data_IF_367154212550
#
_entry.id   IF_367154212550
#
_cell.length_a   1.000
_cell.length_b   1.000
_cell.length_c   1.000
_cell.angle_alpha   90.00
_cell.angle_beta   90.00
_cell.angle_gamma   90.00
#
_symmetry.space_group_name_H-M   'P 1'
#
loop_
_entity.id
_entity.type
_entity.pdbx_description
1 polymer ?
#
# COMPACT_ATOMS: atom_id res chain seq x y z
N UNK A 1 -8.62 -20.87 -8.80
CA UNK A 1 -8.86 -19.32 -8.53
C UNK A 1 -10.37 -18.80 -9.31
N UNK A 2 -11.42 -17.98 -8.99
CA UNK A 2 -12.44 -17.62 -9.98
C UNK A 2 -12.13 -16.31 -10.44
N UNK A 3 -12.49 -15.85 -11.22
CA UNK A 3 -12.66 -14.36 -11.69
C UNK A 3 -13.92 -13.57 -11.49
N UNK A 4 -14.87 -14.77 -10.84
CA UNK A 4 -16.35 -14.12 -10.82
C UNK A 4 -16.13 -13.14 -9.31
N UNK A 5 -16.54 -11.67 -10.04
CA UNK A 5 -16.32 -11.13 -8.31
C UNK A 5 -17.64 -11.41 -7.46
N UNK A 6 -18.55 -11.65 -8.24
CA UNK A 6 -19.76 -12.13 -7.24
C UNK A 6 -19.57 -12.91 -6.15
N UNK A 7 -19.18 -13.83 -6.61
CA UNK A 7 -18.79 -15.19 -5.50
C UNK A 7 -17.17 -14.65 -4.72
N UNK A 8 -16.04 -13.78 -5.11
CA UNK A 8 -14.93 -13.27 -4.65
C UNK A 8 -15.55 -12.56 -3.12
N UNK A 9 -16.68 -11.48 -4.04
CA UNK A 9 -17.22 -10.73 -2.89
C UNK A 9 -18.15 -11.48 -1.32
N UNK A 10 -19.10 -12.42 -2.10
CA UNK A 10 -19.36 -14.06 -1.10
C UNK A 10 -18.69 -14.23 0.06
N UNK A 11 -17.74 -14.75 -0.70
CA UNK A 11 -16.56 -15.26 0.65
C UNK A 11 -15.79 -14.03 1.43
N UNK A 12 -15.71 -13.00 0.78
CA UNK A 12 -14.63 -12.02 1.57
C UNK A 12 -16.27 -11.80 2.63
N UNK A 13 -17.11 -11.26 2.27
CA UNK A 13 -18.28 -11.20 3.35
C UNK A 13 -18.56 -12.37 4.46
N UNK A 14 -18.29 -13.80 4.13
CA UNK A 14 -18.52 -14.99 4.92
C UNK A 14 -16.82 -14.53 5.86
N UNK A 15 -15.87 -14.58 5.15
CA UNK A 15 -14.49 -14.59 5.78
C UNK A 15 -14.35 -12.51 6.88
N UNK A 16 -15.36 -12.28 6.66
CA UNK A 16 -15.39 -11.04 7.83
C UNK A 16 -16.43 -11.12 8.51
N UNK A 17 -17.27 -11.92 8.41
CA UNK A 17 -18.60 -12.74 9.68
C UNK A 17 -17.43 -13.38 10.30
N UNK A 18 -17.04 -14.28 10.26
CA UNK A 18 -16.25 -15.19 10.91
C UNK A 18 -14.97 -14.72 11.84
N UNK A 19 -14.68 -13.46 10.82
CA UNK A 19 -13.37 -12.97 11.97
C UNK A 19 -13.65 -11.95 13.02
N UNK A 20 -14.78 -11.02 12.76
CA UNK A 20 -15.65 -10.00 13.59
C UNK A 20 -15.18 -10.17 14.68
N UNK A 21 -15.99 -11.26 15.13
CA UNK A 21 -16.05 -11.56 16.52
C UNK A 21 -14.36 -11.61 17.92
N UNK A 22 -13.76 -12.60 16.96
CA UNK A 22 -12.53 -12.34 17.56
C UNK A 22 -11.98 -10.87 17.29
N UNK A 23 -11.97 -10.03 16.50
CA UNK A 23 -11.12 -9.00 16.11
C UNK A 23 -12.25 -7.74 16.89
N UNK A 24 -13.04 -8.10 17.30
CA UNK A 24 -13.94 -7.21 18.32
C UNK A 24 -13.99 -7.60 19.65
N UNK A 25 -13.34 -8.68 20.08
CA UNK A 25 -13.32 -9.03 21.76
C UNK A 25 -11.90 -8.71 21.78
N UNK A 26 -10.78 -8.95 20.92
CA UNK A 26 -9.53 -8.93 21.28
C UNK A 26 -8.61 -9.01 19.67
N UNK A 27 -7.70 -9.78 19.83
CA UNK A 27 -7.04 -9.85 18.58
C UNK A 27 -6.68 -11.02 17.21
N UNK A 28 -7.78 -10.34 16.21
CA UNK A 28 -7.41 -11.38 14.97
C UNK A 28 -6.29 -11.25 14.38
N UNK A 29 -5.67 -12.32 13.81
CA UNK A 29 -4.23 -12.17 12.94
C UNK A 29 -4.68 -12.70 11.35
N UNK A 30 -4.23 -11.90 10.43
CA UNK A 30 -4.68 -12.66 9.08
C UNK A 30 -2.94 -12.72 8.20
N UNK A 31 -2.98 -14.38 8.18
CA UNK A 31 -1.59 -14.44 7.78
C UNK A 31 -1.85 -14.67 6.13
N UNK A 32 -0.86 -14.00 5.45
CA UNK A 32 -1.09 -14.15 3.77
C UNK A 32 0.18 -14.03 3.19
N UNK A 33 0.14 -14.94 1.77
CA UNK A 33 1.31 -14.80 1.13
C UNK A 33 1.80 -13.73 0.48
N UNK A 34 2.96 -13.31 0.27
CA UNK A 34 3.37 -12.29 0.48
C UNK A 34 3.04 -10.55 0.95
N UNK A 35 2.77 -9.43 0.48
CA UNK A 35 2.55 -8.35 1.18
C UNK A 35 1.09 -8.30 1.26
N UNK A 36 0.50 -7.93 2.56
CA UNK A 36 -0.92 -7.29 2.59
C UNK A 36 -1.15 -6.09 1.71
N UNK A 37 -0.04 -5.06 1.63
CA UNK A 37 -0.69 -4.13 0.82
C UNK A 37 -0.14 -3.84 -0.85
N UNK A 38 0.44 -5.12 -1.39
CA UNK A 38 0.56 -5.46 -2.72
C UNK A 38 -0.18 -6.49 -3.69
N UNK A 39 -0.92 -5.96 -4.65
CA UNK A 39 -2.12 -6.87 -5.10
C UNK A 39 -2.12 -8.05 -4.30
N UNK A 40 -3.04 -7.95 -3.31
CA UNK A 40 -3.27 -8.51 -2.11
C UNK A 40 -5.01 -8.69 -2.24
N UNK A 41 -5.75 -9.80 -1.85
CA UNK A 41 -7.17 -9.46 -1.43
C UNK A 41 -6.95 -9.14 -0.44
N UNK A 42 -6.52 -8.65 0.76
CA UNK A 42 -6.55 -8.86 1.88
C UNK A 42 -7.11 -6.92 2.41
N UNK A 43 -6.93 -6.01 1.38
CA UNK A 43 -7.17 -5.02 0.84
C UNK A 43 -8.78 -4.98 0.94
N UNK A 44 -9.58 -5.70 0.00
CA UNK A 44 -11.04 -5.46 -0.29
C UNK A 44 -11.64 -6.38 0.66
N UNK A 45 -10.91 -7.52 1.80
CA UNK A 45 -11.26 -7.83 3.25
C UNK A 45 -11.76 -6.77 3.86
N UNK A 46 -10.39 -5.78 4.24
CA UNK A 46 -10.18 -4.41 4.99
C UNK A 46 -11.85 -3.93 4.70
N UNK A 47 -11.52 -3.60 3.24
CA UNK A 47 -12.77 -2.53 3.02
C UNK A 47 -14.18 -2.81 3.62
N UNK A 48 -14.65 -4.48 3.26
CA UNK A 48 -15.64 -4.85 3.75
C UNK A 48 -16.07 -4.49 5.54
N UNK A 49 -14.54 -4.91 5.90
CA UNK A 49 -14.39 -4.78 7.87
C UNK A 49 -14.98 -3.51 8.24
N UNK A 50 -14.24 -2.51 7.23
CA UNK A 50 -15.26 -0.73 7.27
C UNK A 50 -16.26 -0.79 6.87
N UNK A 51 -16.47 -1.15 6.43
CA UNK A 51 -18.12 -1.08 5.87
C UNK A 51 -19.32 -1.76 6.99
N UNK A 52 -19.00 -2.89 7.65
CA UNK A 52 -19.70 -3.80 8.26
C UNK A 52 -19.43 -3.53 9.68
N UNK A 53 -18.70 -3.54 10.20
CA UNK A 53 -17.55 -3.78 11.35
C UNK A 53 -16.60 -2.14 11.68
N UNK A 54 -17.39 -1.14 11.48
CA UNK A 54 -16.49 0.38 11.66
C UNK A 54 -15.56 0.23 13.26
N UNK A 55 -15.48 -0.75 13.62
CA UNK A 55 -15.12 -0.39 15.29
C UNK A 55 -13.64 -1.47 15.21
N UNK A 56 -13.54 -2.37 14.05
CA UNK A 56 -12.25 -2.64 14.46
C UNK A 56 -11.28 -2.01 13.33
N UNK A 57 -9.96 -1.85 13.56
CA UNK A 57 -9.15 -1.10 13.64
C UNK A 57 -8.38 -2.06 12.90
N UNK A 58 -7.55 -2.15 12.07
CA UNK A 58 -6.31 -2.98 11.49
C UNK A 58 -5.39 -2.44 11.06
N UNK A 59 -4.04 -3.08 11.02
CA UNK A 59 -2.58 -2.65 10.76
C UNK A 59 -2.13 -3.96 9.90
N UNK A 60 -0.76 -3.29 9.48
CA UNK A 60 0.15 -4.30 8.72
C UNK A 60 1.05 -4.40 8.50
N UNK A 61 1.42 -5.77 8.35
CA UNK A 61 3.09 -6.03 8.56
C UNK A 61 3.69 -6.25 7.43
N UNK A 62 4.94 -5.57 6.62
CA UNK A 62 5.22 -5.72 5.34
C UNK A 62 5.70 -6.88 5.57
N UNK A 63 5.43 -7.81 4.48
CA UNK A 63 5.69 -9.04 3.66
C UNK A 63 6.75 -8.90 2.44
N UNK A 64 7.38 -10.34 2.26
CA UNK A 64 8.22 -10.33 1.42
C UNK A 64 7.26 -10.62 -0.37
N UNK A 65 7.00 -9.27 -1.14
CA UNK A 65 6.60 -9.65 -2.22
C UNK A 65 7.27 -10.25 -3.22
N UNK A 66 6.12 -10.64 -4.02
CA UNK A 66 6.74 -11.49 -5.26
C UNK A 66 7.81 -10.77 -6.31
N UNK A 67 7.31 -9.09 -6.07
CA UNK A 67 7.81 -7.94 -6.72
C UNK A 67 9.49 -8.06 -6.35
N UNK A 68 9.81 -8.34 -5.49
CA UNK A 68 11.02 -8.29 -4.70
C UNK A 68 11.76 -9.55 -4.80
N UNK A 69 10.70 -10.83 -4.36
CA UNK A 69 11.42 -12.29 -4.64
C UNK A 69 11.72 -12.67 -5.98
N UNK A 70 10.72 -12.44 -7.58
CA UNK A 70 11.15 -12.58 -8.25
C UNK A 70 12.34 -11.92 -8.59
N UNK A 71 13.04 -10.47 -8.11
CA UNK A 71 14.47 -10.21 -8.94
C UNK A 71 15.65 -11.07 -8.03
N UNK A 72 15.36 -11.28 -7.05
CA UNK A 72 16.13 -12.76 -6.59
C UNK A 72 15.89 -13.34 -6.99
N UNK A 73 15.15 -14.32 -7.15
CA UNK A 73 14.81 -15.50 -8.35
C UNK A 73 15.67 -15.48 -9.58
N UNK A 74 15.68 -14.67 -10.06
CA UNK A 74 15.87 -14.73 -10.95
C UNK A 74 17.11 -14.00 -11.79
N UNK A 75 18.40 -13.88 -10.53
CA UNK A 75 19.51 -13.33 -10.72
C UNK A 75 19.47 -11.87 -11.18
N UNK A 76 18.91 -11.31 -11.52
CA UNK A 76 18.96 -10.11 -11.78
C UNK A 76 18.71 -8.76 -10.84
N UNK A 77 19.46 -7.43 -11.04
CA UNK A 77 19.18 -6.35 -10.44
C UNK A 77 18.50 -4.78 -10.82
N UNK A 78 17.47 -4.46 -10.13
CA UNK A 78 16.67 -3.59 -10.93
C UNK A 78 17.68 -2.07 -9.95
N UNK A 79 18.56 -1.30 -10.80
CA UNK A 79 18.90 -0.33 -10.38
C UNK A 79 18.19 1.18 -11.12
N UNK A 80 17.48 1.26 -11.86
CA UNK A 80 16.86 1.99 -12.55
C UNK A 80 15.36 2.33 -12.36
N UNK A 81 14.39 2.97 -12.90
CA UNK A 81 12.99 2.79 -12.78
C UNK A 81 12.12 1.81 -13.25
N UNK A 82 11.61 1.46 -12.88
CA UNK A 82 10.61 -0.23 -13.01
C UNK A 82 9.34 -0.12 -12.96
N UNK A 83 8.51 -0.17 -13.90
CA UNK A 83 6.86 -0.40 -14.04
C UNK A 83 6.77 -1.41 -13.35
N UNK A 84 5.61 -2.03 -12.27
CA UNK A 84 4.91 -2.99 -11.75
C UNK A 84 3.64 -2.98 -11.85
N UNK A 85 2.83 -3.80 -12.77
CA UNK A 85 1.21 -3.93 -13.05
C UNK A 85 0.73 -5.09 -13.54
N UNK A 86 -0.08 -5.10 -13.29
CA UNK A 86 -1.30 -6.67 -13.83
C UNK A 86 -1.93 -5.98 -14.82
N UNK A 87 -1.57 -5.49 -15.91
CA UNK A 87 -2.26 -5.08 -17.23
C UNK A 87 -2.71 -4.11 -16.90
N UNK A 88 -3.23 -3.19 -16.14
CA UNK A 88 -3.60 -2.00 -16.58
C UNK A 88 -2.26 -0.88 -16.60
N UNK A 89 -2.81 0.08 -17.04
CA UNK A 89 -2.05 1.17 -16.90
C UNK A 89 -1.40 1.74 -15.49
N UNK A 90 -0.55 2.00 -15.07
CA UNK A 90 0.00 2.47 -14.06
C UNK A 90 -0.13 4.15 -13.36
N UNK A 91 -1.38 4.17 -12.60
CA UNK A 91 -2.54 4.84 -11.97
C UNK A 91 -1.11 5.62 -10.61
N UNK A 92 -0.29 5.15 -10.58
CA UNK A 92 0.58 4.93 -9.13
C UNK A 92 2.17 5.17 -9.41
N UNK A 93 2.61 6.11 -8.77
CA UNK A 93 3.91 6.13 -8.74
C UNK A 93 4.71 6.10 -7.30
N UNK A 94 5.64 5.02 -6.73
CA UNK A 94 6.53 5.14 -5.83
C UNK A 94 7.78 5.64 -6.08
N UNK A 95 8.25 6.76 -5.35
CA UNK A 95 9.60 7.35 -5.82
C UNK A 95 10.41 7.61 -4.29
N UNK A 96 11.77 7.03 -4.87
CA UNK A 96 12.94 6.75 -3.44
C UNK A 96 13.83 8.57 -3.47
N UNK A 97 13.97 8.68 -2.31
CA UNK A 97 14.96 9.75 -2.66
C UNK A 97 14.74 10.97 -2.15
N UNK A 98 13.24 11.24 -2.63
CA UNK A 98 12.87 12.84 -2.71
C UNK A 98 13.65 13.93 -2.01
N UNK A 99 13.99 14.59 -2.78
CA UNK A 99 14.62 15.41 -1.76
C UNK A 99 13.77 17.46 -1.36
N UNK A 100 13.09 16.96 -2.30
CA UNK A 100 12.40 18.57 -2.20
C UNK A 100 11.21 17.87 -2.30
N UNK A 101 10.04 17.22 -1.39
CA UNK A 101 8.68 17.11 -2.06
C UNK A 101 7.70 17.70 -2.49
N UNK A 102 7.72 18.69 -2.20
CA UNK A 102 6.52 20.15 -2.24
C UNK A 102 6.74 20.68 -4.13
N UNK A 103 7.80 20.65 -4.51
CA UNK A 103 8.48 20.70 -5.67
C UNK A 103 8.14 19.49 -6.67
N UNK A 104 7.64 18.53 -5.87
CA UNK A 104 8.12 16.74 -6.73
C UNK A 104 6.18 16.48 -6.53
N UNK A 105 5.67 17.14 -5.77
CA UNK A 105 4.46 17.24 -5.77
C UNK A 105 3.87 18.09 -7.07
N UNK A 106 4.24 18.92 -7.29
CA UNK A 106 4.14 20.33 -8.05
C UNK A 106 4.11 19.53 -9.79
N UNK A 107 5.62 19.05 -9.85
CA UNK A 107 5.89 18.69 -11.01
C UNK A 107 4.80 17.70 -11.27
N UNK A 108 4.47 16.14 -10.43
CA UNK A 108 3.50 15.16 -10.56
C UNK A 108 2.05 15.52 -10.98
N UNK A 109 1.72 17.11 -9.89
CA UNK A 109 0.24 17.79 -9.92
C UNK A 109 0.13 17.76 -11.87
N UNK A 110 0.72 18.84 -12.09
CA UNK A 110 0.65 18.76 -14.19
C UNK A 110 1.00 17.88 -14.93
N UNK A 111 1.41 16.37 -14.15
CA UNK A 111 1.23 14.95 -15.17
C UNK A 111 -0.32 14.79 -14.57
N UNK A 112 -0.98 15.36 -13.91
CA UNK A 112 -2.35 14.73 -13.75
C UNK A 112 -1.92 13.99 -12.12
N UNK A 113 -1.48 13.60 -11.34
CA UNK A 113 -1.39 13.48 -10.16
C UNK A 113 -2.27 13.89 -9.05
N UNK A 114 -2.89 13.56 -8.05
CA UNK A 114 -3.53 14.33 -7.09
C UNK A 114 -3.13 13.78 -5.39
N UNK A 115 -3.28 12.93 -5.44
CA UNK A 115 -2.78 12.17 -3.93
C UNK A 115 -1.46 11.93 -3.96
N UNK A 116 -0.69 12.37 -2.49
CA UNK A 116 0.64 12.49 -2.05
C UNK A 116 0.61 11.96 -0.51
N UNK A 117 1.54 10.95 -0.37
CA UNK A 117 2.38 10.62 0.93
C UNK A 117 3.25 10.89 0.74
N UNK A 118 4.10 11.53 1.98
CA UNK A 118 5.36 11.26 2.02
C UNK A 118 5.72 10.61 3.36
N UNK A 119 6.96 9.72 3.34
CA UNK A 119 7.45 8.99 4.74
C UNK A 119 8.54 9.20 4.77
N UNK A 120 8.75 9.49 6.16
CA UNK A 120 10.70 10.10 6.04
C UNK A 120 10.90 9.05 7.26
N UNK A 121 11.98 8.71 7.16
CA UNK A 121 12.93 7.83 8.28
C UNK A 121 11.71 6.43 8.57
N UNK A 122 11.25 5.79 7.48
CA UNK A 122 10.37 4.77 7.93
C UNK A 122 10.76 4.03 8.68
N UNK A 123 9.82 2.88 9.97
CA UNK A 123 11.10 2.45 10.95
C UNK A 123 11.96 3.04 12.14
N UNK A 124 12.02 4.03 11.69
CA UNK A 124 12.95 4.88 12.97
C UNK A 124 11.83 5.13 13.92
N UNK A 125 12.62 5.93 15.04
CA UNK A 125 11.34 6.43 16.28
C UNK A 125 11.41 7.58 15.83
N UNK A 126 11.81 8.11 15.01
CA UNK A 126 11.73 10.29 14.60
C UNK A 126 11.05 9.52 12.96
N UNK A 127 10.12 8.62 12.83
CA UNK A 127 9.46 8.69 11.55
C UNK A 127 8.50 9.40 11.34
N UNK A 128 8.36 10.01 10.27
CA UNK A 128 7.18 10.99 10.01
C UNK A 128 6.57 10.96 8.96
N UNK A 129 5.01 11.17 8.74
CA UNK A 129 4.30 10.89 7.78
C UNK A 129 3.57 12.12 7.31
N UNK A 130 3.60 12.50 5.85
CA UNK A 130 2.92 13.83 5.51
C UNK A 130 1.93 13.34 4.40
N UNK A 131 0.97 14.37 3.84
CA UNK A 131 -0.03 13.94 2.88
C UNK A 131 -0.25 15.02 2.47
N UNK A 132 -0.45 15.26 1.02
CA UNK A 132 -1.24 16.33 0.19
C UNK A 132 -0.41 17.80 0.67
N UNK A 133 -1.05 19.16 1.42
CA UNK A 133 -0.89 19.66 1.45
C UNK A 133 0.09 20.29 2.48
N UNK A 134 0.44 18.83 2.82
CA UNK A 134 1.72 19.40 4.58
C UNK A 134 2.76 18.72 3.97
N UNK A 135 3.30 18.58 2.61
CA UNK A 135 4.52 17.94 2.12
C UNK A 135 5.54 19.12 2.91
N UNK A 136 6.62 18.93 3.43
CA UNK A 136 7.51 19.93 3.47
C UNK A 136 8.41 20.52 2.16
N UNK A 137 9.57 21.73 2.26
CA UNK A 137 9.87 22.07 1.19
C UNK A 137 11.28 20.66 0.79
N UNK A 138 11.54 20.38 1.89
CA UNK A 138 12.93 19.49 2.16
C UNK A 138 12.53 17.95 2.80
N UNK A 139 13.33 17.19 2.81
CA UNK A 139 12.89 16.05 3.32
C UNK A 139 14.34 15.06 3.28
N UNK A 140 14.17 14.29 4.39
CA UNK A 140 15.78 13.36 4.72
C UNK A 140 15.95 12.77 3.32
N UNK A 141 17.09 12.20 3.36
CA UNK A 141 17.53 11.08 2.29
C UNK A 141 16.59 10.06 2.38
N UNK A 142 16.44 9.49 3.69
CA UNK A 142 15.49 8.08 3.71
C UNK A 142 14.36 8.45 3.79
N UNK A 143 13.49 8.49 2.10
CA UNK A 143 12.29 9.49 2.31
C UNK A 143 11.72 8.93 1.22
N UNK A 144 10.78 8.41 1.06
CA UNK A 144 9.97 7.22 0.14
C UNK A 144 8.53 8.58 0.16
N UNK A 145 8.07 8.92 -1.39
CA UNK A 145 6.72 9.43 -2.08
C UNK A 145 6.28 8.74 -2.78
N UNK A 146 4.65 8.43 -2.07
CA UNK A 146 3.86 7.76 -2.75
C UNK A 146 2.60 9.32 -3.37
N UNK A 147 3.02 8.69 -4.96
CA UNK A 147 1.89 9.59 -5.85
C UNK A 147 0.58 8.96 -6.68
N UNK A 148 -0.57 9.40 -6.33
CA UNK A 148 -1.54 8.57 -7.64
C UNK A 148 -2.51 9.84 -7.81
N UNK A 149 -3.10 9.02 -9.35
CA UNK A 149 -3.75 9.95 -10.19
C UNK A 149 -5.57 9.91 -9.75
#
# INVERSE_FOLDING_TARGET
>A
MTDDESLIRECLLENAEKIAPAAQNGLAVFGILGDPNFFSTFSRLCSILAEKYPTIEYQTEPGISSITAFAAAAGISLNGGFTVSDGPAPDSRILLKVKHPRKKADELRREGYREFVLVERMYFADMKVYRNDELPEKSDYLSIMYARR
#
